data_IF_605157265676
#
_entry.id   IF_605157265676
#
_cell.length_a   1.000
_cell.length_b   1.000
_cell.length_c   1.000
_cell.angle_alpha   90.00
_cell.angle_beta   90.00
_cell.angle_gamma   90.00
#
_symmetry.space_group_name_H-M   'P 1'
#
loop_
_entity.id
_entity.type
_entity.pdbx_description
1 polymer ?
#
# COMPACT_ATOMS: atom_id res chain seq x y z
N UNK A 1 11.66 -7.47 -15.80
CA UNK A 1 10.83 -6.82 -17.54
C UNK A 1 9.38 -7.06 -16.82
N UNK A 2 8.63 -6.48 -17.40
CA UNK A 2 6.76 -6.24 -17.37
C UNK A 2 6.45 -7.40 -17.82
N UNK A 3 5.89 -7.91 -17.07
CA UNK A 3 4.66 -9.25 -17.45
C UNK A 3 3.38 -8.96 -17.10
N UNK A 4 2.21 -9.71 -17.84
CA UNK A 4 1.12 -9.57 -18.06
C UNK A 4 0.16 -9.04 -16.81
N UNK A 5 1.00 -9.76 -15.60
CA UNK A 5 0.16 -9.76 -13.91
C UNK A 5 0.38 -8.17 -13.48
N UNK A 6 1.96 -8.50 -13.10
CA UNK A 6 1.81 -6.91 -12.91
C UNK A 6 1.27 -6.06 -13.58
N UNK A 7 1.63 -5.62 -15.17
CA UNK A 7 0.50 -5.17 -16.25
C UNK A 7 -0.74 -4.90 -15.21
N UNK A 8 -1.51 -5.77 -15.13
CA UNK A 8 -2.87 -5.83 -14.73
C UNK A 8 -2.95 -5.56 -13.18
N UNK A 9 -2.14 -5.29 -12.53
CA UNK A 9 -2.06 -5.02 -10.88
C UNK A 9 -1.75 -3.49 -11.48
N UNK A 10 -0.79 -2.87 -12.17
CA UNK A 10 -0.58 -1.38 -12.34
C UNK A 10 -1.58 -0.77 -12.98
N UNK A 11 -2.47 -1.07 -13.58
CA UNK A 11 -3.71 -0.51 -13.85
C UNK A 11 -4.75 -0.78 -13.49
N UNK A 12 -5.05 -1.80 -12.61
CA UNK A 12 -6.10 -1.74 -11.48
C UNK A 12 -5.59 -0.91 -10.30
N UNK A 13 -4.66 -1.07 -9.78
CA UNK A 13 -4.32 -0.01 -8.73
C UNK A 13 -4.65 1.41 -9.20
N UNK A 14 -3.88 1.33 -10.12
CA UNK A 14 -3.78 3.04 -10.71
C UNK A 14 -5.37 3.81 -11.19
N UNK A 15 -6.29 2.42 -11.32
CA UNK A 15 -7.64 3.00 -11.62
C UNK A 15 -8.57 3.17 -10.01
N UNK A 16 -7.99 2.29 -9.04
CA UNK A 16 -8.64 2.38 -7.87
C UNK A 16 -7.83 3.96 -7.03
N UNK A 17 -6.66 4.51 -7.29
CA UNK A 17 -6.25 5.52 -6.73
C UNK A 17 -6.44 6.32 -7.67
N UNK A 18 -6.79 6.75 -8.98
CA UNK A 18 -7.29 7.71 -9.51
C UNK A 18 -5.32 8.21 -10.40
N UNK A 19 -4.85 7.09 -10.35
CA UNK A 19 -3.23 7.40 -11.33
C UNK A 19 -3.47 7.44 -12.86
N UNK A 20 -4.44 6.88 -13.20
CA UNK A 20 -4.32 6.93 -14.65
C UNK A 20 -4.65 8.48 -15.77
N UNK A 21 -3.84 8.43 -16.51
CA UNK A 21 -3.42 9.43 -17.41
C UNK A 21 -4.59 9.36 -18.75
N UNK A 22 -5.00 8.40 -19.15
CA UNK A 22 -5.41 7.51 -19.95
C UNK A 22 -6.22 6.47 -19.59
N UNK A 23 -7.76 6.24 -20.89
CA UNK A 23 -7.96 5.08 -20.40
C UNK A 23 -7.47 3.69 -20.82
N UNK A 24 -7.82 2.62 -20.23
CA UNK A 24 -7.27 1.15 -20.08
C UNK A 24 -7.04 0.99 -21.42
N UNK A 25 -7.65 0.93 -22.51
CA UNK A 25 -8.08 0.42 -23.87
C UNK A 25 -7.28 1.04 -25.08
N UNK A 26 -6.79 2.35 -24.60
CA UNK A 26 -6.19 3.38 -25.40
C UNK A 26 -4.47 3.14 -25.22
N UNK A 27 -4.12 2.57 -23.45
CA UNK A 27 -2.58 2.00 -23.26
C UNK A 27 -2.73 0.86 -23.52
N UNK A 28 -3.46 -0.34 -23.59
CA UNK A 28 -3.56 -1.88 -24.47
C UNK A 28 -3.63 -1.54 -26.00
N UNK A 29 -4.08 -0.70 -26.47
CA UNK A 29 -3.63 -0.57 -27.90
C UNK A 29 -2.08 -0.38 -28.55
N UNK A 30 -1.66 -0.39 -27.68
CA UNK A 30 -0.20 0.05 -28.30
C UNK A 30 0.70 -0.77 -27.74
N UNK A 31 0.34 -1.39 -26.80
CA UNK A 31 1.05 -2.99 -26.17
C UNK A 31 1.07 -3.80 -27.10
N UNK A 32 2.60 -4.89 -27.15
CA UNK A 32 2.78 -5.59 -28.11
C UNK A 32 3.32 -6.74 -26.55
N UNK A 33 2.87 -8.62 -26.81
CA UNK A 33 3.00 -9.22 -25.85
C UNK A 33 4.66 -9.65 -26.87
N UNK A 34 5.81 -10.66 -26.61
CA UNK A 34 6.99 -11.19 -27.17
C UNK A 34 7.48 -11.15 -26.02
N UNK A 35 7.75 -12.68 -26.43
CA UNK A 35 7.80 -13.77 -25.44
C UNK A 35 7.60 -13.55 -23.54
N UNK A 36 6.31 -13.27 -24.00
CA UNK A 36 5.54 -12.97 -22.04
C UNK A 36 6.18 -11.10 -21.82
N UNK A 37 6.64 -10.68 -22.57
CA UNK A 37 7.33 -9.35 -21.87
C UNK A 37 6.56 -7.99 -22.85
N UNK A 38 5.86 -7.39 -22.04
CA UNK A 38 5.32 -6.11 -22.50
C UNK A 38 6.12 -5.04 -23.40
N UNK A 39 6.13 -4.76 -24.45
CA UNK A 39 6.93 -4.22 -25.36
C UNK A 39 5.90 -2.82 -25.79
N UNK A 40 6.13 -1.76 -25.89
CA UNK A 40 5.44 -0.60 -25.87
C UNK A 40 6.03 0.62 -27.19
N UNK A 41 6.18 1.82 -27.22
CA UNK A 41 6.43 3.25 -27.79
C UNK A 41 7.06 3.34 -26.41
N UNK A 42 7.80 4.74 -26.51
CA UNK A 42 8.63 4.89 -25.11
C UNK A 42 7.57 5.83 -23.92
N UNK A 43 6.72 6.74 -24.60
CA UNK A 43 6.03 7.51 -24.15
C UNK A 43 5.15 6.36 -23.06
N UNK A 44 4.54 5.42 -23.70
CA UNK A 44 3.39 4.26 -22.72
C UNK A 44 4.43 3.64 -22.04
N UNK A 45 6.03 3.12 -22.20
CA UNK A 45 6.60 2.45 -21.47
C UNK A 45 7.00 3.28 -20.04
N UNK A 46 6.99 4.68 -20.65
CA UNK A 46 6.93 5.81 -19.38
C UNK A 46 6.08 6.14 -18.19
N UNK A 47 4.97 6.10 -19.15
CA UNK A 47 3.84 5.84 -18.49
C UNK A 47 3.24 4.74 -17.68
N UNK A 48 4.02 3.66 -17.93
CA UNK A 48 3.48 2.16 -17.01
C UNK A 48 4.57 2.11 -15.75
N UNK A 49 5.90 2.88 -16.13
CA UNK A 49 6.57 3.07 -14.98
C UNK A 49 6.51 3.83 -13.67
N UNK A 50 5.84 4.87 -14.56
CA UNK A 50 4.91 5.94 -13.24
C UNK A 50 3.66 5.34 -12.71
N UNK A 51 3.16 4.13 -13.60
CA UNK A 51 2.21 3.76 -12.49
C UNK A 51 3.20 2.31 -11.52
N UNK A 52 4.06 2.18 -11.69
CA UNK A 52 4.95 1.10 -11.13
C UNK A 52 5.27 2.04 -9.59
N UNK A 53 5.71 3.02 -9.97
CA UNK A 53 5.99 3.92 -8.64
C UNK A 53 5.11 4.43 -8.09
N UNK A 54 4.28 4.67 -8.51
CA UNK A 54 3.13 4.92 -7.91
C UNK A 54 2.84 3.97 -6.85
N UNK A 55 2.63 2.37 -7.22
CA UNK A 55 2.68 1.30 -6.67
C UNK A 55 3.38 1.01 -5.29
N UNK A 56 4.61 1.34 -5.71
CA UNK A 56 5.48 1.25 -4.60
C UNK A 56 5.49 1.85 -3.61
N UNK A 57 4.94 3.62 -3.81
CA UNK A 57 4.69 4.43 -2.84
C UNK A 57 3.43 4.16 -2.19
N UNK A 58 2.40 3.49 -2.79
CA UNK A 58 1.14 3.02 -2.36
C UNK A 58 1.68 1.99 -1.29
N UNK A 59 2.33 1.38 -1.41
CA UNK A 59 2.91 -0.05 -0.52
C UNK A 59 3.64 0.51 0.66
N UNK A 60 4.26 1.55 0.08
CA UNK A 60 4.72 2.64 1.83
C UNK A 60 3.82 3.62 2.38
N UNK A 61 2.47 3.65 1.50
CA UNK A 61 1.91 4.76 2.27
C UNK A 61 1.07 4.35 3.83
N UNK A 62 0.83 5.44 4.73
CA UNK A 62 -0.37 5.14 5.59
C UNK A 62 -1.45 4.49 5.32
N UNK A 63 -1.71 4.66 4.59
CA UNK A 63 -3.38 4.49 4.06
C UNK A 63 -3.43 2.47 3.39
N UNK A 64 -2.14 1.65 3.02
CA UNK A 64 -1.76 0.47 2.90
C UNK A 64 -1.14 -0.23 3.85
N UNK A 65 -0.81 0.49 5.11
CA UNK A 65 0.05 -0.20 5.81
C UNK A 65 -0.88 -0.12 7.02
N UNK A 66 -1.75 0.29 7.34
CA UNK A 66 -2.46 0.77 8.72
C UNK A 66 -3.24 -1.04 8.61
N UNK A 67 -4.32 -0.83 7.29
CA UNK A 67 -5.31 -1.56 7.22
C UNK A 67 -4.18 -3.25 7.04
N UNK A 68 -3.62 -3.28 6.29
CA UNK A 68 -2.56 -4.16 5.87
C UNK A 68 -1.83 -5.13 7.22
N UNK A 69 -1.27 -4.09 8.23
CA UNK A 69 -0.56 -4.68 9.50
C UNK A 69 -1.90 -5.16 10.47
N UNK A 70 -2.53 -3.87 10.45
CA UNK A 70 -3.53 -4.52 11.63
C UNK A 70 -4.55 -5.95 11.00
N UNK A 71 -4.73 -5.80 9.97
CA UNK A 71 -5.65 -7.18 9.52
C UNK A 71 -4.75 -8.36 9.37
N UNK A 72 -3.17 -8.32 9.51
CA UNK A 72 -2.18 -9.94 9.31
C UNK A 72 -2.29 -9.53 11.06
N UNK A 73 -1.97 -9.13 11.78
CA UNK A 73 -2.14 -9.00 13.32
C UNK A 73 -2.88 -9.91 13.62
N UNK A 74 -4.16 -9.37 13.32
CA UNK A 74 -5.60 -9.70 13.91
C UNK A 74 -5.76 -11.37 13.87
N UNK A 75 -5.71 -11.03 11.75
CA UNK A 75 -5.47 -13.04 11.48
C UNK A 75 -4.70 -13.95 12.11
N UNK A 76 -3.73 -13.57 12.47
CA UNK A 76 -2.49 -14.21 12.50
C UNK A 76 -2.96 -14.27 14.27
N UNK A 77 -3.48 -13.81 15.54
CA UNK A 77 -3.95 -14.17 16.59
C UNK A 77 -4.96 -15.25 16.37
N UNK A 78 -5.52 -15.43 15.57
CA UNK A 78 -6.98 -16.13 15.48
C UNK A 78 -6.12 -17.35 14.77
N UNK A 79 -5.48 -17.38 13.22
CA UNK A 79 -4.46 -18.36 13.59
C UNK A 79 -3.15 -19.03 14.35
N UNK A 80 -3.51 -18.75 15.33
CA UNK A 80 -2.93 -18.73 16.68
C UNK A 80 -3.23 -19.90 17.58
N UNK A 81 -4.72 -20.27 17.23
CA UNK A 81 -5.68 -21.43 18.08
C UNK A 81 -6.07 -22.23 16.39
N UNK A 82 -5.71 -23.23 16.78
CA UNK A 82 -5.94 -24.60 16.06
C UNK A 82 -7.42 -25.01 15.04
N UNK A 83 -8.56 -24.36 16.20
CA UNK A 83 -9.69 -25.28 15.98
C UNK A 83 -10.34 -23.91 14.59
N UNK A 84 -9.43 -22.97 15.32
CA UNK A 84 -10.06 -21.64 13.83
C UNK A 84 -9.23 -21.70 12.74
N UNK A 85 -7.72 -22.56 12.19
CA UNK A 85 -7.28 -22.24 11.30
C UNK A 85 -8.05 -22.77 9.96
N UNK A 86 -8.79 -23.77 10.48
CA UNK A 86 -9.70 -24.14 9.08
C UNK A 86 -10.35 -23.46 8.61
N UNK A 87 -10.94 -22.84 9.56
CA UNK A 87 -12.84 -21.86 8.85
C UNK A 87 -11.98 -20.71 8.26
N UNK A 88 -10.74 -19.99 8.88
CA UNK A 88 -9.85 -18.94 8.25
C UNK A 88 -9.69 -19.19 6.88
N UNK A 89 -8.69 -20.44 6.42
CA UNK A 89 -8.32 -20.54 4.76
C UNK A 89 -9.52 -20.87 3.66
N UNK A 90 -10.71 -20.86 4.41
CA UNK A 90 -12.16 -21.09 3.54
C UNK A 90 -13.06 -19.77 3.67
N UNK A 91 -12.39 -18.88 4.61
CA UNK A 91 -13.68 -17.71 4.62
C UNK A 91 -13.32 -16.65 3.61
N UNK A 92 -14.67 -16.07 3.08
CA UNK A 92 -14.86 -14.62 2.45
C UNK A 92 -14.27 -13.78 3.72
N UNK A 93 -14.09 -12.47 2.95
CA UNK A 93 -13.40 -11.53 3.51
C UNK A 93 -14.77 -10.79 4.72
N UNK A 94 -16.20 -11.00 4.26
CA UNK A 94 -17.36 -10.93 5.22
C UNK A 94 -17.07 -12.08 6.50
N UNK A 95 -16.82 -13.40 6.26
CA UNK A 95 -17.00 -13.95 7.06
C UNK A 95 -15.77 -13.96 7.84
N UNK A 96 -14.27 -13.44 7.63
CA UNK A 96 -13.21 -13.08 8.45
C UNK A 96 -13.06 -12.27 9.29
N UNK A 97 -13.90 -11.21 8.81
CA UNK A 97 -14.58 -9.90 9.64
C UNK A 97 -15.15 -10.35 10.64
N UNK A 98 -16.57 -11.59 10.18
CA UNK A 98 -17.10 -11.72 11.62
C UNK A 98 -16.12 -12.57 12.43
N UNK A 99 -15.50 -13.60 11.98
CA UNK A 99 -14.94 -13.95 12.64
C UNK A 99 -13.87 -13.11 13.74
N UNK A 100 -13.58 -12.24 13.34
CA UNK A 100 -12.36 -10.89 14.08
C UNK A 100 -13.25 -10.28 15.21
N UNK A 101 -14.65 -10.26 14.34
CA UNK A 101 -15.32 -9.08 15.22
C UNK A 101 -16.24 -10.20 16.59
N UNK A 102 -16.19 -11.76 16.62
CA UNK A 102 -16.48 -12.61 17.07
C UNK A 102 -15.34 -12.82 18.60
N UNK A 103 -14.08 -12.88 18.64
CA UNK A 103 -13.16 -13.11 18.77
C UNK A 103 -12.62 -12.23 19.87
N UNK A 104 -12.50 -12.08 21.09
CA UNK A 104 -12.79 -11.22 22.36
C UNK A 104 -11.18 -10.45 22.20
N UNK A 105 -10.06 -11.58 21.59
CA UNK A 105 -9.02 -10.97 21.41
C UNK A 105 -8.86 -9.91 20.35
N UNK A 106 -9.70 -10.15 19.31
CA UNK A 106 -9.14 -9.37 17.76
C UNK A 106 -10.06 -8.13 17.91
N UNK A 107 -11.71 -8.15 18.82
CA UNK A 107 -12.97 -7.99 18.20
C UNK A 107 -12.40 -5.78 18.52
N UNK A 108 -11.93 -5.70 19.30
CA UNK A 108 -11.68 -4.16 19.93
C UNK A 108 -10.65 -3.96 18.57
N UNK A 109 -9.66 -4.44 18.04
CA UNK A 109 -8.91 -3.54 17.00
C UNK A 109 -9.70 -3.92 15.75
N UNK A 110 -10.44 -4.63 15.54
CA UNK A 110 -11.35 -5.25 14.45
C UNK A 110 -12.28 -3.85 14.14
N UNK A 111 -13.05 -3.92 15.26
CA UNK A 111 -14.17 -2.29 15.25
C UNK A 111 -13.44 -1.25 15.33
N UNK A 112 -12.35 -1.02 15.50
CA UNK A 112 -11.56 0.10 15.39
C UNK A 112 -10.95 0.64 14.03
N UNK A 113 -10.60 -0.57 13.75
CA UNK A 113 -9.60 -0.27 12.12
C UNK A 113 -11.33 0.08 11.04
N UNK A 114 -12.36 -0.58 11.28
CA UNK A 114 -13.62 -0.31 10.37
C UNK A 114 -14.47 0.83 10.53
N UNK A 115 -14.24 1.56 12.12
CA UNK A 115 -14.85 2.37 11.99
C UNK A 115 -14.52 3.64 11.98
N UNK A 116 -12.55 3.60 12.25
CA UNK A 116 -11.82 4.53 12.14
C UNK A 116 -10.41 4.32 11.85
N UNK A 117 -10.26 4.47 10.66
CA UNK A 117 -9.00 3.93 10.09
C UNK A 117 -7.87 4.65 10.38
N UNK A 118 -8.09 6.18 10.91
CA UNK A 118 -7.45 7.15 11.04
C UNK A 118 -6.59 6.89 12.72
N UNK A 119 -7.16 5.97 13.49
CA UNK A 119 -7.42 6.25 14.71
C UNK A 119 -5.76 4.85 15.19
N UNK A 120 -4.95 5.19 13.96
CA UNK A 120 -3.92 4.10 14.41
C UNK A 120 -2.54 5.19 13.81
N UNK A 121 -1.57 4.92 14.63
CA UNK A 121 -0.08 5.29 14.13
C UNK A 121 0.87 4.45 13.94
N UNK A 122 1.64 4.68 12.98
CA UNK A 122 2.60 4.09 12.15
C UNK A 122 4.34 4.61 12.85
N UNK A 123 4.78 3.84 13.60
CA UNK A 123 5.79 3.73 14.91
C UNK A 123 7.34 3.49 13.68
N UNK A 124 8.24 3.66 14.78
CA UNK A 124 9.37 2.90 13.34
C UNK A 124 9.95 1.26 14.17
N UNK A 125 10.66 0.24 14.00
CA UNK A 125 10.28 -1.02 13.88
C UNK A 125 10.70 -1.56 15.05
N UNK A 126 11.46 -0.53 16.11
CA UNK A 126 11.65 -1.05 17.60
C UNK A 126 10.28 -0.91 18.59
N UNK A 127 9.38 -0.24 18.39
CA UNK A 127 8.24 -0.13 18.84
C UNK A 127 8.01 -1.44 19.33
N UNK A 128 8.00 -1.56 20.52
CA UNK A 128 7.52 -2.73 21.46
C UNK A 128 5.91 -3.08 21.34
N UNK A 129 5.04 -2.32 20.99
CA UNK A 129 3.42 -2.54 21.13
C UNK A 129 3.15 -2.47 19.66
N UNK A 130 2.11 -3.16 19.14
CA UNK A 130 1.13 -2.79 17.81
C UNK A 130 2.10 -4.39 16.90
N UNK A 131 1.40 -3.83 15.74
CA UNK A 131 1.15 -5.04 14.14
C UNK A 131 2.20 -4.59 13.91
N UNK A 132 2.91 -5.68 13.39
CA UNK A 132 4.84 -5.46 12.48
C UNK A 132 4.01 -5.10 11.42
N UNK A 133 4.30 -4.83 9.98
CA UNK A 133 4.34 -4.23 9.05
C UNK A 133 5.81 -4.39 8.58
N UNK A 134 6.25 -5.82 7.14
CA UNK A 134 6.91 -5.42 6.80
C UNK A 134 7.17 -5.58 5.48
N UNK A 135 7.85 -4.62 4.36
CA UNK A 135 8.04 -4.72 2.45
C UNK A 135 9.39 -5.21 2.41
N UNK A 136 9.23 -6.18 1.49
CA UNK A 136 10.65 -6.88 1.40
C UNK A 136 11.07 -6.75 0.13
N UNK A 137 10.01 -6.61 -1.11
CA UNK A 137 9.90 -6.65 -2.13
C UNK A 137 9.14 -5.51 -2.81
N UNK A 138 9.11 -4.31 -3.70
CA UNK A 138 8.67 -3.51 -4.53
C UNK A 138 8.68 -4.35 -6.19
N UNK A 139 7.63 -4.33 -6.84
CA UNK A 139 6.88 -4.87 -8.45
C UNK A 139 7.97 -3.17 -9.18
N UNK A 140 9.08 -3.27 -9.09
CA UNK A 140 9.38 -2.39 -10.47
C UNK A 140 10.29 -2.61 -11.87
N UNK A 141 9.07 -3.51 -12.26
CA UNK A 141 9.39 -4.47 -13.95
C UNK A 141 8.54 -3.42 -14.44
N UNK A 142 9.50 -2.79 -15.40
CA UNK A 142 9.14 -2.15 -16.56
C UNK A 142 9.15 -2.63 -17.97
N UNK A 143 8.24 -1.49 -18.52
CA UNK A 143 7.82 -2.24 -20.25
C UNK A 143 9.13 -2.11 -21.22
N UNK A 144 9.40 -2.69 -22.44
CA UNK A 144 10.28 -2.75 -23.22
C UNK A 144 10.22 -1.79 -24.54
N UNK A 145 11.31 -1.19 -24.92
CA UNK A 145 11.57 0.09 -25.24
C UNK A 145 12.24 -1.06 -26.33
N UNK A 146 12.49 -1.05 -27.74
CA UNK A 146 13.48 -1.60 -28.80
C UNK A 146 13.85 -3.02 -28.05
N UNK A 147 13.20 -3.80 -27.32
CA UNK A 147 13.48 -4.69 -26.62
C UNK A 147 14.47 -5.12 -25.34
N UNK A 148 14.91 -3.51 -24.92
CA UNK A 148 14.92 -3.43 -23.67
C UNK A 148 14.35 -2.77 -22.86
N UNK A 149 14.32 -3.32 -21.44
CA UNK A 149 13.23 -2.94 -20.35
C UNK A 149 13.92 -0.92 -19.97
N UNK A 150 13.10 -0.32 -20.13
CA UNK A 150 12.30 1.03 -19.83
C UNK A 150 13.41 1.20 -18.47
N UNK A 151 14.58 2.01 -18.59
CA UNK A 151 15.03 1.91 -16.92
C UNK A 151 13.72 3.14 -15.89
N UNK A 152 13.66 3.23 -14.89
CA UNK A 152 12.44 3.76 -13.91
C UNK A 152 13.12 5.02 -14.09
N UNK A 153 12.00 6.08 -14.00
CA UNK A 153 12.32 7.65 -13.75
C UNK A 153 13.09 7.67 -12.25
N UNK A 154 13.86 8.40 -12.11
CA UNK A 154 14.61 9.03 -10.93
C UNK A 154 13.50 9.21 -9.95
N UNK A 155 13.65 8.44 -8.71
CA UNK A 155 12.61 8.63 -7.59
C UNK A 155 12.94 8.05 -6.57
N UNK A 156 13.20 8.79 -4.77
CA UNK A 156 13.54 8.38 -4.32
C UNK A 156 12.26 7.17 -3.31
N UNK A 157 12.49 6.22 -3.37
CA UNK A 157 12.10 5.01 -2.95
C UNK A 157 12.28 4.63 -1.81
N UNK A 158 11.35 3.65 -0.50
CA UNK A 158 12.08 3.54 0.46
C UNK A 158 13.01 2.34 0.31
N UNK A 159 13.78 2.22 1.15
CA UNK A 159 15.28 1.02 1.46
C UNK A 159 14.17 -0.01 2.10
N UNK A 160 14.72 -1.31 1.50
CA UNK A 160 14.03 -2.43 1.64
C UNK A 160 15.03 -3.62 2.32
N UNK A 161 15.14 -4.61 3.32
CA UNK A 161 13.64 -4.20 3.63
C UNK A 161 12.80 -3.15 4.65
N UNK A 162 11.80 -2.94 4.02
CA UNK A 162 11.09 -1.75 5.02
C UNK A 162 10.10 -1.86 6.01
N UNK A 163 10.82 -1.53 6.81
CA UNK A 163 9.96 -2.04 8.19
C UNK A 163 9.41 -1.08 9.12
N UNK A 164 8.15 -1.22 10.03
CA UNK A 164 7.45 -0.34 10.66
C UNK A 164 6.44 -0.79 11.61
N UNK A 165 6.09 -0.37 12.98
CA UNK A 165 4.89 -0.85 13.16
C UNK A 165 3.81 -0.52 14.08
N UNK A 166 2.21 -1.06 13.62
CA UNK A 166 1.35 -0.17 13.75
C UNK A 166 0.52 0.01 14.87
N UNK A 167 0.83 0.92 15.59
CA UNK A 167 -0.16 0.76 17.42
C UNK A 167 -1.35 1.49 17.00
N UNK A 168 -2.84 1.47 17.67
CA UNK A 168 -3.58 2.52 18.25
C UNK A 168 -3.00 3.91 18.43
N UNK A 169 -3.79 4.86 17.97
CA UNK A 169 -3.42 5.90 18.28
C UNK A 169 -3.56 6.32 20.12
N UNK A 170 -2.74 6.38 20.92
CA UNK A 170 -2.74 7.11 22.38
C UNK A 170 -3.66 7.79 22.12
N UNK A 171 -5.08 8.03 22.98
CA UNK A 171 -5.76 9.01 23.30
C UNK A 171 -5.15 9.43 24.99
N UNK A 172 -3.85 10.03 24.89
CA UNK A 172 -3.43 10.46 25.93
C UNK A 172 -3.84 11.67 26.63
N UNK A 173 -4.26 11.80 27.37
CA UNK A 173 -4.59 13.41 28.68
C UNK A 173 -3.45 13.33 28.83
N UNK A 174 -2.72 14.69 28.89
CA UNK A 174 -1.86 15.03 29.24
C UNK A 174 -0.20 14.91 28.84
N UNK A 175 -0.17 16.30 27.74
CA UNK A 175 1.06 17.22 27.88
C UNK A 175 0.80 18.06 26.68
N UNK A 176 0.22 19.44 26.68
CA UNK A 176 0.73 19.75 25.11
C UNK A 176 1.98 20.86 24.85
N UNK A 177 2.62 20.47 25.47
CA UNK A 177 4.45 21.44 25.19
C UNK A 177 5.23 20.49 24.72
N UNK A 178 5.32 18.99 24.26
CA UNK A 178 6.35 18.58 23.46
C UNK A 178 5.54 18.38 22.32
N UNK A 179 4.37 18.52 21.87
CA UNK A 179 3.99 18.75 20.41
C UNK A 179 4.85 19.25 19.33
N UNK A 180 5.28 20.40 19.70
CA UNK A 180 5.56 21.91 18.73
C UNK A 180 6.90 21.23 18.10
N UNK A 181 7.63 20.42 18.36
CA UNK A 181 8.55 19.51 17.88
C UNK A 181 8.61 18.68 16.88
N UNK A 182 7.62 17.63 17.03
CA UNK A 182 7.37 16.39 16.89
C UNK A 182 6.29 16.49 15.58
N UNK A 183 5.44 17.51 15.60
CA UNK A 183 4.18 17.48 14.83
C UNK A 183 4.50 18.08 13.50
N UNK A 184 5.53 19.05 13.33
CA UNK A 184 6.23 19.75 12.19
C UNK A 184 6.38 18.96 10.73
N UNK A 185 7.19 17.77 11.29
CA UNK A 185 7.44 16.73 9.88
C UNK A 185 6.83 15.13 10.10
N UNK A 186 5.87 15.42 10.77
CA UNK A 186 5.15 14.29 10.51
C UNK A 186 3.65 14.53 9.55
N UNK A 187 3.34 15.55 9.56
CA UNK A 187 2.23 16.51 8.74
C UNK A 187 2.25 17.47 7.62
N UNK A 188 3.42 17.87 7.43
CA UNK A 188 4.13 18.28 6.56
C UNK A 188 3.47 17.23 4.78
N UNK A 189 3.12 16.30 4.66
CA UNK A 189 3.29 15.55 3.23
C UNK A 189 1.93 15.62 3.36
N UNK A 190 1.01 16.62 2.92
CA UNK A 190 -0.21 16.70 2.19
C UNK A 190 -0.25 17.91 1.77
N UNK A 191 -0.50 18.23 0.37
CA UNK A 191 -1.32 19.23 -0.38
C UNK A 191 -0.52 20.39 -0.94
N UNK A 192 0.60 20.27 -1.75
CA UNK A 192 0.89 21.32 -2.90
C UNK A 192 1.43 20.58 -4.30
N UNK A 193 0.62 20.39 -5.05
CA UNK A 193 0.19 21.13 -6.26
C UNK A 193 -0.99 20.91 -6.96
N UNK A 194 -2.25 22.17 -6.45
CA UNK A 194 -3.19 21.95 -7.35
C UNK A 194 -3.98 23.07 -7.46
N UNK A 195 -3.38 23.95 -7.27
CA UNK A 195 -4.37 25.47 -7.68
C UNK A 195 -3.20 26.34 -8.25
N UNK A 196 -2.74 27.03 -9.21
CA UNK A 196 -2.74 28.59 -10.02
C UNK A 196 -2.06 28.32 -10.89
N UNK A 197 -2.55 28.54 -12.48
CA UNK A 197 -1.87 28.82 -13.92
C UNK A 197 -2.94 28.80 -14.76
N UNK A 198 -4.11 29.62 -14.78
CA UNK A 198 -5.06 30.43 -15.76
C UNK A 198 -4.62 31.65 -15.37
N UNK A 199 -3.86 31.98 -16.15
CA UNK A 199 -3.98 33.20 -17.26
C UNK A 199 -3.31 33.75 -18.45
#
# INVERSE_FOLDING_TARGET
MLKLDHLESFIRSGRAHARLRESPPETLARLRLIDGEVHTDGDTAHYLAELAIGEAEYLCSWENVVPTAVLRGLATMLLSDSATTHGITEATDDELWAMLLADPRTQADARLLRRDPLGWDVHPADHTDGHPYELRHLYLDTACVESEPLPLPAHQLRQLPWRCVVARRGIDGNDPEADHAAIGQTRSWHWSHAARGRR
#
